data_IF_418933792386
#
_entry.id   IF_418933792386
#
_cell.length_a   1.000
_cell.length_b   1.000
_cell.length_c   1.000
_cell.angle_alpha   90.00
_cell.angle_beta   90.00
_cell.angle_gamma   90.00
#
_symmetry.space_group_name_H-M   'P 1'
#
loop_
_entity.id
_entity.type
_entity.pdbx_description
1 polymer ?
#
# COMPACT_ATOMS: atom_id res chain seq x y z
N UNK A 1 7.23 -6.85 -14.57
CA UNK A 1 7.54 -7.90 -14.52
C UNK A 1 9.21 -7.81 -14.58
N UNK A 2 9.90 -7.62 -15.10
CA UNK A 2 11.36 -7.45 -15.03
C UNK A 2 12.19 -6.44 -14.17
N UNK A 3 11.31 -5.26 -13.84
CA UNK A 3 11.74 -4.50 -12.82
C UNK A 3 11.31 -4.92 -11.60
N UNK A 4 10.29 -5.41 -11.10
CA UNK A 4 10.14 -6.47 -10.32
C UNK A 4 11.29 -7.44 -9.75
N UNK A 5 11.75 -8.00 -10.78
CA UNK A 5 12.87 -9.34 -10.97
C UNK A 5 13.82 -8.39 -10.33
N UNK A 6 13.97 -7.42 -11.01
CA UNK A 6 15.41 -6.44 -10.55
C UNK A 6 15.31 -6.07 -9.26
N UNK A 7 14.71 -5.61 -9.28
CA UNK A 7 14.01 -4.49 -7.27
C UNK A 7 14.17 -6.24 -6.30
N UNK A 8 13.22 -7.19 -6.75
CA UNK A 8 13.61 -8.32 -5.74
C UNK A 8 14.66 -8.67 -5.61
N UNK A 9 15.86 -8.92 -6.85
CA UNK A 9 17.45 -9.28 -6.56
C UNK A 9 18.41 -8.06 -5.88
N UNK A 10 18.08 -6.82 -5.76
CA UNK A 10 18.69 -6.16 -5.64
C UNK A 10 18.39 -6.32 -3.95
N UNK A 11 16.90 -6.18 -3.51
CA UNK A 11 16.47 -6.41 -1.62
C UNK A 11 17.78 -7.30 -1.23
N UNK A 12 17.31 -8.54 -2.03
CA UNK A 12 18.14 -9.65 -1.59
C UNK A 12 19.66 -9.33 -1.35
N UNK A 13 20.43 -8.82 -2.47
CA UNK A 13 21.71 -8.81 -2.43
C UNK A 13 21.74 -7.95 -1.54
N UNK A 14 21.28 -6.45 -0.86
CA UNK A 14 22.03 -5.70 -0.09
C UNK A 14 21.13 -6.15 1.06
N UNK A 15 20.35 -7.22 1.16
CA UNK A 15 20.17 -7.51 2.92
C UNK A 15 21.59 -8.75 2.98
N UNK A 16 21.84 -9.52 1.96
CA UNK A 16 23.03 -10.29 2.17
C UNK A 16 24.27 -9.52 1.99
N UNK A 17 24.45 -8.26 1.78
CA UNK A 17 25.72 -7.59 1.91
C UNK A 17 25.61 -7.32 3.05
N UNK A 18 24.71 -6.58 3.72
CA UNK A 18 24.49 -6.28 5.58
C UNK A 18 24.64 -7.35 6.62
N UNK A 19 23.99 -8.56 5.81
CA UNK A 19 24.58 -9.81 6.69
C UNK A 19 25.74 -10.06 7.09
N UNK A 20 26.60 -9.79 6.03
CA UNK A 20 27.94 -10.48 5.29
C UNK A 20 28.65 -9.40 6.86
N UNK A 21 28.42 -7.97 5.97
CA UNK A 21 29.19 -6.93 7.46
C UNK A 21 29.03 -7.05 8.92
N UNK A 22 27.72 -7.39 9.30
CA UNK A 22 27.39 -7.44 10.55
C UNK A 22 28.31 -8.93 11.03
N UNK A 23 28.96 -10.17 10.01
CA UNK A 23 29.31 -11.03 10.75
C UNK A 23 30.30 -10.81 11.07
N UNK A 24 31.10 -9.58 10.14
CA UNK A 24 32.26 -9.21 10.10
C UNK A 24 32.71 -8.70 11.04
N UNK A 25 31.66 -7.85 11.71
CA UNK A 25 32.14 -7.07 12.85
C UNK A 25 31.14 -7.37 14.22
N UNK A 26 30.81 -8.90 14.17
CA UNK A 26 30.65 -9.59 15.07
C UNK A 26 30.80 -9.28 16.66
N UNK A 27 32.01 -9.01 16.94
CA UNK A 27 32.46 -8.38 18.52
C UNK A 27 32.54 -6.99 18.74
N UNK A 28 31.71 -6.36 17.95
CA UNK A 28 32.00 -4.85 18.74
C UNK A 28 30.46 -4.30 18.72
N UNK A 29 29.09 -5.40 18.09
CA UNK A 29 28.09 -5.12 17.86
C UNK A 29 27.19 -5.82 19.51
N UNK A 30 28.30 -6.24 19.98
CA UNK A 30 27.31 -6.75 21.26
C UNK A 30 26.69 -6.06 22.21
N UNK A 31 25.56 -5.77 22.05
CA UNK A 31 24.46 -4.80 22.44
C UNK A 31 23.47 -4.28 22.32
N UNK A 32 22.76 -3.41 22.97
CA UNK A 32 21.49 -2.48 22.32
C UNK A 32 21.77 -2.30 20.63
N UNK A 33 22.42 -2.17 20.30
CA UNK A 33 23.09 -1.17 18.79
C UNK A 33 22.65 -2.29 17.74
N UNK A 34 22.87 -3.59 18.34
CA UNK A 34 22.87 -4.72 17.25
C UNK A 34 21.63 -5.74 17.56
N UNK A 35 20.50 -5.58 18.01
CA UNK A 35 19.91 -6.17 18.42
C UNK A 35 18.63 -5.09 17.33
N UNK A 36 18.54 -3.58 17.55
CA UNK A 36 18.17 -2.69 16.80
C UNK A 36 18.25 -3.10 15.23
N UNK A 37 19.74 -3.35 14.56
CA UNK A 37 20.07 -3.76 13.37
C UNK A 37 19.56 -5.09 13.20
N UNK A 38 19.51 -5.99 13.97
CA UNK A 38 18.46 -7.23 13.52
C UNK A 38 17.47 -7.09 13.17
N UNK A 39 16.42 -6.42 14.07
CA UNK A 39 15.20 -6.57 13.73
C UNK A 39 14.84 -4.87 12.79
N UNK A 40 15.77 -4.20 12.15
CA UNK A 40 15.23 -3.47 11.13
C UNK A 40 15.84 -4.19 9.82
N UNK A 41 17.17 -4.60 9.98
CA UNK A 41 17.19 -5.71 8.57
C UNK A 41 15.91 -7.14 8.31
N UNK A 42 15.53 -7.74 9.61
CA UNK A 42 14.46 -8.22 9.44
C UNK A 42 13.24 -7.71 9.24
N UNK A 43 13.16 -6.98 9.59
CA UNK A 43 11.64 -5.82 9.24
C UNK A 43 11.55 -5.60 7.87
N UNK A 44 12.72 -4.55 7.80
CA UNK A 44 12.52 -3.86 6.15
C UNK A 44 12.74 -4.65 4.98
N UNK A 45 13.28 -5.89 5.05
CA UNK A 45 13.92 -6.72 3.90
C UNK A 45 12.45 -7.94 3.56
N UNK A 46 12.14 -8.33 4.49
CA UNK A 46 10.35 -9.01 4.13
C UNK A 46 9.65 -8.35 4.15
N UNK A 47 9.07 -7.25 4.55
CA UNK A 47 8.13 -6.02 4.01
C UNK A 47 8.75 -5.65 2.60
N UNK A 48 9.95 -5.25 2.07
CA UNK A 48 10.23 -5.04 0.53
C UNK A 48 9.49 -5.99 -0.25
N UNK A 49 10.02 -7.57 0.41
CA UNK A 49 10.09 -8.49 -0.52
C UNK A 49 8.60 -8.63 -0.82
N UNK A 50 7.72 -8.89 0.51
CA UNK A 50 6.31 -8.61 0.58
C UNK A 50 5.72 -8.08 -0.31
N UNK A 51 6.05 -6.61 -0.11
CA UNK A 51 5.18 -5.92 -0.89
C UNK A 51 5.31 -6.12 -2.45
N UNK A 52 6.54 -6.08 -3.13
CA UNK A 52 6.86 -6.70 -4.60
C UNK A 52 6.12 -7.71 -4.82
N UNK A 53 6.25 -9.08 -4.33
CA UNK A 53 5.45 -10.66 -4.26
C UNK A 53 3.67 -9.70 -4.73
N UNK A 54 3.10 -9.27 -3.58
CA UNK A 54 1.65 -8.79 -3.36
C UNK A 54 1.84 -8.00 -4.79
N UNK A 55 2.25 -7.32 -5.23
CA UNK A 55 1.65 -6.56 -6.32
C UNK A 55 2.05 -7.55 -7.90
N UNK A 56 2.80 -8.91 -7.49
CA UNK A 56 2.80 -9.75 -8.90
C UNK A 56 1.73 -10.99 -8.50
N UNK A 57 1.76 -10.91 -7.90
CA UNK A 57 0.67 -12.04 -7.39
C UNK A 57 -0.26 -11.68 -6.50
N UNK A 58 -1.48 -11.06 -7.33
CA UNK A 58 -2.83 -10.06 -6.77
C UNK A 58 -3.66 -10.67 -6.17
N UNK A 59 -4.34 -12.30 -6.68
CA UNK A 59 -5.19 -12.83 -6.72
C UNK A 59 -4.99 -13.84 -5.42
N UNK A 60 -4.08 -14.00 -5.03
CA UNK A 60 -3.48 -15.54 -3.58
C UNK A 60 -2.32 -14.48 -3.21
N UNK A 61 -3.37 -13.96 -2.27
CA UNK A 61 -2.06 -13.77 -0.87
C UNK A 61 -1.28 -14.47 0.37
N UNK A 62 -1.97 -15.31 -0.03
CA UNK A 62 -1.29 -16.92 1.05
C UNK A 62 0.15 -17.24 0.34
N UNK A 63 0.73 -17.25 -0.95
CA UNK A 63 1.87 -17.74 -1.80
C UNK A 63 2.48 -16.15 -1.42
N UNK A 64 2.73 -15.41 -1.48
CA UNK A 64 3.23 -14.06 -1.31
C UNK A 64 3.36 -13.62 0.13
N UNK A 65 2.72 -13.75 1.23
CA UNK A 65 2.73 -13.72 2.95
C UNK A 65 3.44 -14.73 3.46
N UNK A 66 3.43 -16.54 3.13
CA UNK A 66 3.97 -17.12 3.48
C UNK A 66 5.75 -17.11 3.24
N UNK A 67 6.24 -16.51 1.39
CA UNK A 67 7.20 -16.41 0.84
C UNK A 67 8.16 -15.46 1.83
N UNK A 68 7.26 -13.78 2.13
CA UNK A 68 7.91 -12.89 2.66
C UNK A 68 8.39 -13.18 3.93
N UNK A 69 7.16 -14.06 4.71
CA UNK A 69 7.65 -14.17 6.36
C UNK A 69 9.02 -15.43 6.37
N UNK A 70 8.83 -16.47 5.62
CA UNK A 70 10.09 -17.49 5.39
C UNK A 70 11.81 -16.70 5.43
N UNK A 71 11.29 -15.38 3.99
CA UNK A 71 12.47 -14.80 3.54
C UNK A 71 13.24 -13.78 4.90
N UNK A 72 11.94 -12.91 5.69
CA UNK A 72 12.30 -12.55 6.72
C UNK A 72 12.59 -13.27 8.08
N UNK A 73 12.31 -14.43 8.48
CA UNK A 73 12.26 -15.09 9.78
C UNK A 73 14.16 -15.56 9.01
N UNK A 74 14.90 -15.74 7.77
CA UNK A 74 16.23 -15.98 7.31
C UNK A 74 17.07 -14.71 7.80
N UNK A 75 16.66 -14.03 6.75
CA UNK A 75 17.14 -12.60 6.97
C UNK A 75 17.68 -12.09 8.85
N UNK A 76 16.28 -12.41 9.52
CA UNK A 76 16.43 -11.74 10.89
C UNK A 76 17.31 -12.83 11.25
N UNK A 77 17.11 -14.22 11.47
CA UNK A 77 18.12 -15.26 12.00
C UNK A 77 19.69 -14.86 11.50
N UNK A 78 19.93 -14.72 10.69
CA UNK A 78 21.29 -14.67 9.67
C UNK A 78 21.85 -13.33 10.97
N UNK A 79 21.07 -12.32 10.33
CA UNK A 79 21.59 -11.11 11.21
C UNK A 79 21.88 -11.17 12.90
N UNK A 80 21.03 -11.81 13.37
CA UNK A 80 21.08 -11.87 14.78
C UNK A 80 21.98 -13.28 15.68
N UNK A 81 21.21 -14.22 14.41
CA UNK A 81 23.00 -15.06 15.21
C UNK A 81 24.18 -14.58 15.81
N UNK A 82 24.96 -13.86 15.09
CA UNK A 82 26.58 -13.35 15.04
C UNK A 82 26.26 -12.49 17.26
N UNK A 83 24.96 -11.55 16.68
CA UNK A 83 25.40 -10.55 17.88
C UNK A 83 24.59 -11.53 19.31
N UNK A 84 23.15 -11.94 19.27
CA UNK A 84 22.88 -12.78 20.23
C UNK A 84 21.86 -13.18 19.86
N UNK A 85 21.51 -14.00 21.12
CA UNK A 85 20.10 -14.45 20.67
C UNK A 85 18.72 -14.41 21.24
N UNK A 86 18.73 -12.97 22.06
CA UNK A 86 17.94 -11.68 21.81
C UNK A 86 17.43 -11.06 20.23
N UNK A 87 18.84 -10.83 19.92
CA UNK A 87 18.93 -10.04 18.59
C UNK A 87 18.18 -11.14 16.97
N UNK A 88 18.44 -12.72 17.73
CA UNK A 88 17.83 -13.32 16.78
C UNK A 88 17.00 -13.50 16.84
N UNK A 89 15.61 -13.49 18.14
CA UNK A 89 14.29 -13.26 18.47
C UNK A 89 13.67 -12.43 17.82
N UNK A 90 14.07 -10.83 18.47
CA UNK A 90 13.74 -9.83 17.48
C UNK A 90 13.57 -9.69 16.13
N UNK A 91 14.59 -10.07 16.06
CA UNK A 91 14.82 -10.27 14.43
C UNK A 91 14.09 -10.82 13.55
N UNK A 92 13.96 -12.42 13.54
CA UNK A 92 13.22 -13.36 13.48
C UNK A 92 11.07 -12.34 13.41
N UNK A 93 11.12 -11.86 15.04
CA UNK A 93 9.86 -11.59 14.81
C UNK A 93 9.48 -10.35 14.37
N UNK A 94 10.01 -9.39 14.06
CA UNK A 94 10.62 -8.25 12.99
C UNK A 94 9.92 -8.81 11.58
N UNK A 95 10.64 -9.71 11.45
CA UNK A 95 10.50 -10.41 10.22
C UNK A 95 9.15 -11.16 9.76
N UNK A 96 8.75 -11.74 10.23
CA UNK A 96 7.01 -12.19 10.46
C UNK A 96 6.28 -10.88 10.45
N UNK A 97 6.55 -9.99 10.77
CA UNK A 97 5.69 -8.84 11.16
C UNK A 97 5.91 -7.87 10.03
N UNK A 98 6.76 -7.93 9.38
CA UNK A 98 7.35 -7.06 8.18
C UNK A 98 6.66 -7.67 6.72
N UNK A 99 7.13 -9.48 6.92
CA UNK A 99 6.18 -9.81 5.80
C UNK A 99 4.76 -9.94 5.79
N UNK A 100 4.26 -10.19 6.76
CA UNK A 100 2.54 -9.68 6.45
C UNK A 100 2.39 -8.66 6.26
N UNK A 101 3.14 -7.79 6.76
CA UNK A 101 2.14 -5.97 7.00
C UNK A 101 2.23 -5.63 5.21
N UNK A 102 3.48 -6.32 4.62
CA UNK A 102 4.38 -6.11 3.14
C UNK A 102 3.63 -6.55 2.16
N UNK A 103 3.00 -8.02 2.42
CA UNK A 103 2.52 -8.91 1.62
C UNK A 103 0.66 -8.01 1.21
N UNK A 104 0.30 -7.80 2.38
CA UNK A 104 -0.92 -7.08 2.39
C UNK A 104 -1.33 -5.76 1.42
N UNK A 105 0.34 -5.10 2.26
CA UNK A 105 -0.09 -3.71 1.30
C UNK A 105 0.85 -3.77 0.42
N UNK A 106 1.23 -4.36 -0.34
CA UNK A 106 1.52 -4.77 -1.79
C UNK A 106 0.42 -5.05 -2.27
N UNK A 107 -0.74 -6.30 -1.94
CA UNK A 107 -1.92 -6.81 -2.79
C UNK A 107 -2.60 -5.41 -2.83
N UNK A 108 -3.25 -4.66 -1.86
CA UNK A 108 -3.88 -3.18 -1.82
C UNK A 108 -3.42 -2.61 -2.88
N UNK A 109 -2.17 -2.23 -3.29
CA UNK A 109 -1.83 -1.24 -3.80
C UNK A 109 -1.86 -1.35 -5.55
N UNK A 110 -1.94 -2.27 -5.85
CA UNK A 110 -2.37 -2.81 -7.39
C UNK A 110 -1.05 -2.72 -7.85
N UNK A 111 -1.29 -2.75 -9.63
CA UNK A 111 0.01 -2.71 -10.11
C UNK A 111 0.78 -1.54 -10.71
N UNK A 112 0.76 -0.19 -9.60
CA UNK A 112 1.53 0.90 -9.48
C UNK A 112 2.77 0.78 -9.27
N UNK A 113 3.21 0.73 -10.18
CA UNK A 113 5.16 0.71 -10.70
C UNK A 113 5.47 1.67 -9.12
N UNK A 114 5.18 2.29 -9.13
CA UNK A 114 5.25 3.35 -7.91
C UNK A 114 5.01 3.60 -6.99
N UNK A 115 4.90 3.06 -6.46
CA UNK A 115 4.82 1.89 -5.21
C UNK A 115 6.05 1.53 -4.87
N UNK A 116 5.99 0.79 -5.29
CA UNK A 116 7.32 -0.53 -5.29
C UNK A 116 8.61 0.40 -5.39
N UNK A 117 8.68 1.46 -6.56
CA UNK A 117 9.81 2.22 -6.65
C UNK A 117 9.79 3.01 -4.89
N UNK A 118 8.55 3.50 -4.69
CA UNK A 118 8.67 3.95 -3.17
C UNK A 118 9.38 2.91 -2.08
N UNK A 119 8.73 2.17 -1.72
CA UNK A 119 8.99 0.69 -1.07
C UNK A 119 10.54 1.05 -0.78
N UNK A 120 11.02 0.64 -2.34
CA UNK A 120 12.57 0.15 -2.68
C UNK A 120 13.66 1.45 -1.89
N UNK A 121 13.27 2.60 -2.40
CA UNK A 121 13.90 3.75 -1.56
C UNK A 121 13.90 3.81 -0.18
N UNK A 122 13.22 3.95 0.13
CA UNK A 122 12.27 3.66 1.69
C UNK A 122 13.23 2.94 2.33
N UNK A 123 13.86 1.48 1.97
CA UNK A 123 14.48 0.78 2.28
C UNK A 123 15.70 0.65 2.32
N UNK A 124 16.22 1.05 0.90
CA UNK A 124 17.72 1.61 1.09
C UNK A 124 17.93 2.68 1.69
N UNK A 125 16.44 3.43 1.88
CA UNK A 125 17.08 4.88 3.27
C UNK A 125 17.45 4.24 4.56
N UNK A 126 15.81 3.26 5.04
CA UNK A 126 16.23 2.65 6.35
C UNK A 126 17.77 1.80 6.88
N UNK A 127 17.75 1.22 5.82
CA UNK A 127 18.83 0.40 5.99
C UNK A 127 20.50 0.95 5.94
N UNK A 128 20.03 2.07 5.22
CA UNK A 128 21.85 3.19 5.10
C UNK A 128 21.71 3.73 6.62
N UNK A 129 20.79 4.24 7.11
CA UNK A 129 20.82 5.02 8.34
C UNK A 129 21.01 4.05 9.20
N UNK A 130 20.73 2.45 9.38
CA UNK A 130 21.09 1.64 10.08
C UNK A 130 22.40 1.43 10.26
N UNK A 131 22.83 1.25 9.07
CA UNK A 131 24.51 1.29 9.19
C UNK A 131 25.45 2.06 9.67
N UNK A 132 24.76 3.51 9.22
CA UNK A 132 25.98 4.52 9.61
C UNK A 132 25.67 4.61 11.81
N UNK A 133 24.24 4.23 12.27
CA UNK A 133 24.02 4.33 13.62
C UNK A 133 25.06 3.30 13.74
N UNK A 134 25.45 1.65 13.55
CA UNK A 134 25.94 0.48 13.67
C UNK A 134 26.97 1.07 13.87
N UNK A 135 27.75 2.47 12.74
CA UNK A 135 28.87 2.88 12.36
C UNK A 135 28.92 4.01 13.89
N UNK A 136 28.51 4.45 14.30
CA UNK A 136 28.74 5.60 15.01
C UNK A 136 29.21 4.84 16.38
N UNK A 137 28.39 3.88 16.53
CA UNK A 137 28.81 3.31 18.15
C UNK A 137 29.79 2.53 18.32
N UNK A 138 30.65 2.22 16.94
CA UNK A 138 31.68 1.38 16.57
C UNK A 138 32.98 2.48 16.41
N UNK A 139 33.00 3.58 16.12
CA UNK A 139 33.76 4.35 15.55
C UNK A 139 34.28 5.35 17.19
N UNK A 140 33.29 5.40 18.13
CA UNK A 140 33.55 5.96 19.35
C UNK A 140 34.46 5.04 20.09
N UNK A 141 35.08 3.65 19.54
CA UNK A 141 35.26 2.88 20.52
C UNK A 141 37.08 3.31 20.20
N UNK A 142 37.87 3.93 19.13
CA UNK A 142 39.13 3.55 18.47
C UNK A 142 38.98 5.54 18.28
N UNK A 143 39.80 6.07 19.14
CA UNK A 143 41.06 7.07 18.95
C UNK A 143 40.21 8.97 18.71
N UNK A 144 40.32 9.84 19.82
CA UNK A 144 41.39 10.90 20.01
C UNK A 144 41.19 11.76 18.56
N UNK A 145 41.05 12.66 18.65
CA UNK A 145 41.28 14.10 18.16
C UNK A 145 41.64 13.78 16.60
N UNK A 146 40.87 14.18 15.62
CA UNK A 146 40.65 15.41 14.45
C UNK A 146 39.56 16.22 14.22
N UNK A 147 39.73 17.23 14.58
CA UNK A 147 38.99 18.14 13.98
C UNK A 147 38.33 18.25 13.01
N UNK A 148 37.65 18.08 12.48
CA UNK A 148 36.45 17.72 11.54
C UNK A 148 35.23 17.20 10.92
N UNK A 149 34.40 17.67 10.84
CA UNK A 149 32.81 16.74 10.71
C UNK A 149 33.30 15.45 10.38
N UNK A 150 32.63 14.88 11.24
CA UNK A 150 33.15 13.10 10.73
C UNK A 150 32.33 12.88 9.69
N UNK A 151 33.78 11.86 8.97
CA UNK A 151 32.33 11.33 7.71
C UNK A 151 31.67 11.03 8.15
N UNK A 152 30.80 9.89 8.98
CA UNK A 152 29.76 9.37 9.38
C UNK A 152 28.86 10.32 9.34
N UNK A 153 28.79 11.75 10.35
CA UNK A 153 27.76 12.65 10.79
C UNK A 153 27.39 13.23 8.97
N UNK A 154 28.46 13.76 8.16
CA UNK A 154 28.00 14.09 6.82
C UNK A 154 27.24 13.19 6.07
N UNK A 155 27.85 11.73 6.03
CA UNK A 155 27.11 10.86 5.78
C UNK A 155 25.60 10.45 5.91
N UNK A 156 25.42 11.27 7.19
CA UNK A 156 24.42 10.48 7.51
C UNK A 156 23.40 11.94 7.43
N UNK A 157 23.62 13.11 6.87
CA UNK A 157 22.61 14.09 6.74
C UNK A 157 22.58 13.66 5.17
N UNK A 158 23.45 13.73 4.46
CA UNK A 158 23.52 13.13 2.50
C UNK A 158 22.36 12.30 2.44
N UNK A 159 21.96 11.22 3.00
CA UNK A 159 21.65 9.88 3.09
C UNK A 159 19.93 10.18 3.54
N UNK A 160 20.03 11.47 4.39
CA UNK A 160 18.35 11.67 4.71
C UNK A 160 18.60 12.63 3.91
N UNK A 161 18.84 13.74 3.74
CA UNK A 161 18.24 14.80 2.54
C UNK A 161 18.22 14.12 1.23
N UNK A 162 18.87 13.04 0.73
CA UNK A 162 18.74 12.19 -0.29
C UNK A 162 17.23 11.58 -0.37
N UNK A 163 16.77 10.65 0.65
CA UNK A 163 15.71 10.00 1.25
C UNK A 163 14.53 10.99 1.11
N UNK A 164 14.62 12.31 1.50
CA UNK A 164 13.24 13.36 1.70
C UNK A 164 12.90 13.58 0.65
N UNK A 165 14.40 14.07 -0.80
CA UNK A 165 14.03 14.20 -1.91
C UNK A 165 13.24 13.27 -3.03
N UNK A 166 14.09 12.32 -3.20
CA UNK A 166 13.34 11.12 -3.42
C UNK A 166 12.03 10.82 -3.01
N UNK A 167 11.64 10.49 -1.97
CA UNK A 167 10.09 10.52 -1.99
C UNK A 167 10.00 11.88 -2.09
N UNK A 168 9.92 12.67 -2.27
CA UNK A 168 8.99 13.89 -2.61
C UNK A 168 8.98 14.01 -4.12
N UNK A 169 9.77 13.96 -4.43
CA UNK A 169 10.04 13.16 -6.07
C UNK A 169 8.60 12.67 -6.80
N UNK A 170 8.73 11.39 -5.71
CA UNK A 170 7.85 10.35 -6.15
C UNK A 170 6.42 10.85 -5.72
N UNK A 171 6.08 11.97 -4.55
CA UNK A 171 5.02 12.54 -4.17
C UNK A 171 4.55 13.87 -5.32
N UNK A 172 5.79 14.30 -5.93
CA UNK A 172 5.60 15.52 -6.90
C UNK A 172 5.53 14.81 -8.28
N UNK A 173 5.68 13.36 -8.72
CA UNK A 173 5.34 13.14 -10.10
C UNK A 173 4.14 12.27 -9.91
N UNK A 174 3.37 11.71 -8.80
CA UNK A 174 2.03 11.86 -8.54
C UNK A 174 0.98 12.96 -8.38
N UNK A 175 1.45 14.22 -8.14
CA UNK A 175 0.69 15.40 -7.81
C UNK A 175 0.76 16.48 -9.62
N UNK A 176 2.13 15.80 -10.85
CA UNK A 176 1.85 16.25 -11.43
C UNK A 176 0.32 15.47 -12.35
N UNK A 177 -0.68 16.21 -13.05
CA UNK A 177 -1.94 15.78 -13.53
C UNK A 177 -1.23 15.56 -15.08
N UNK A 178 -0.16 14.32 -15.14
CA UNK A 178 0.23 13.95 -16.55
C UNK A 178 -1.54 13.59 -17.53
N UNK A 179 -1.50 14.77 -18.16
CA UNK A 179 -2.13 13.99 -19.53
C UNK A 179 -1.96 12.97 -20.27
N UNK A 180 -2.45 11.91 -19.38
CA UNK A 180 -1.56 10.57 -20.31
C UNK A 180 -3.36 9.36 -19.66
N UNK A 181 -4.47 9.77 -19.83
CA UNK A 181 -5.08 9.02 -20.46
C UNK A 181 -5.44 8.60 -21.51
N UNK A 182 -5.00 6.77 -21.39
CA UNK A 182 -5.27 5.77 -22.22
C UNK A 182 -4.88 4.51 -22.40
N UNK A 183 -5.09 3.39 -22.07
CA UNK A 183 -4.60 2.06 -21.79
C UNK A 183 -3.60 1.15 -21.16
N UNK A 184 -4.30 0.29 -20.24
CA UNK A 184 -4.71 -0.50 -20.11
C UNK A 184 -5.49 -1.04 -18.78
N UNK A 185 -6.49 -1.14 -18.15
CA UNK A 185 -6.77 -1.76 -17.36
C UNK A 185 -6.85 -3.41 -17.89
N UNK A 186 -6.66 -4.67 -17.16
CA UNK A 186 -6.65 -6.05 -17.54
C UNK A 186 -6.12 -6.24 -15.87
N UNK A 187 -6.76 -6.86 -15.08
CA UNK A 187 -7.80 -7.47 -14.98
C UNK A 187 -9.14 -6.89 -13.88
N UNK A 188 -10.09 -6.17 -14.75
CA UNK A 188 -11.38 -7.14 -14.49
C UNK A 188 -11.45 -7.61 -16.30
N UNK A 189 -11.14 -9.02 -16.07
CA UNK A 189 -11.34 -10.30 -16.78
C UNK A 189 -11.66 -11.25 -16.24
N UNK A 190 -12.61 -11.69 -15.14
CA UNK A 190 -13.80 -12.65 -15.75
C UNK A 190 -15.15 -12.20 -14.87
N UNK A 191 -15.49 -11.12 -15.55
CA UNK A 191 -16.96 -10.23 -15.89
C UNK A 191 -17.32 -9.03 -16.40
N UNK A 192 -16.44 -8.74 -17.42
CA UNK A 192 -16.55 -7.65 -17.98
C UNK A 192 -16.74 -8.18 -19.81
N UNK A 193 -17.30 -8.96 -20.11
CA UNK A 193 -18.05 -9.49 -21.65
C UNK A 193 -19.42 -9.64 -21.35
N UNK A 194 -19.95 -8.95 -20.38
CA UNK A 194 -21.33 -8.66 -20.95
C UNK A 194 -21.90 -7.46 -20.53
N UNK A 195 -21.24 -6.48 -20.37
CA UNK A 195 -21.45 -5.25 -20.10
C UNK A 195 -21.75 -4.44 -21.20
N UNK A 196 -21.66 -4.45 -22.23
CA UNK A 196 -21.67 -3.82 -23.84
C UNK A 196 -22.90 -4.42 -24.37
N UNK A 197 -23.67 -5.09 -23.90
CA UNK A 197 -24.93 -6.09 -24.91
C UNK A 197 -25.93 -6.19 -24.00
N UNK A 198 -25.88 -5.18 -22.67
CA UNK A 198 -27.22 -5.22 -21.60
C UNK A 198 -27.65 -3.43 -21.55
N UNK A 199 -27.77 -2.53 -22.01
CA UNK A 199 -27.98 -1.78 -22.38
C UNK A 199 -29.18 -1.25 -23.12
N UNK A 200 -29.97 -2.32 -23.47
CA UNK A 200 -30.82 -1.88 -24.21
C UNK A 200 -32.30 -2.24 -23.81
N UNK A 201 -32.82 -1.52 -22.44
CA UNK A 201 -34.13 -1.41 -21.79
C UNK A 201 -33.98 -1.39 -20.56
N UNK A 202 -32.62 -0.63 -19.80
CA UNK A 202 -32.79 0.51 -18.23
C UNK A 202 -32.83 1.99 -18.71
N UNK A 203 -32.98 2.22 -17.49
CA UNK A 203 -33.03 3.51 -17.33
C UNK A 203 -31.73 3.74 -16.62
N UNK A 204 -31.11 4.41 -17.09
CA UNK A 204 -29.37 4.94 -16.03
C UNK A 204 -30.12 6.51 -15.83
N UNK A 205 -29.97 6.25 -14.25
CA UNK A 205 -29.03 7.60 -13.10
C UNK A 205 -28.21 7.82 -12.91
N UNK A 206 -27.50 8.62 -13.30
CA UNK A 206 -26.36 9.13 -12.87
C UNK A 206 -26.19 9.96 -11.05
N UNK A 207 -25.59 9.81 -10.30
CA UNK A 207 -26.13 10.73 -9.00
C UNK A 207 -24.32 10.72 -8.21
N UNK A 208 -23.95 12.18 -8.54
CA UNK A 208 -22.45 12.30 -7.94
C UNK A 208 -22.44 12.22 -6.43
N UNK A 209 -21.27 12.32 -6.25
CA UNK A 209 -21.06 12.14 -4.71
C UNK A 209 -20.62 13.42 -3.99
N UNK A 210 -20.80 14.47 -3.63
CA UNK A 210 -20.29 15.52 -2.80
C UNK A 210 -19.25 15.45 -1.59
N UNK A 211 -18.33 16.48 -1.27
CA UNK A 211 -18.10 16.19 0.23
C UNK A 211 -19.00 16.86 1.09
N UNK A 212 -20.33 17.20 0.97
CA UNK A 212 -21.52 17.57 1.72
C UNK A 212 -22.54 17.05 1.83
N UNK A 213 -22.15 15.43 0.31
CA UNK A 213 -23.95 15.06 0.16
C UNK A 213 -24.04 14.38 -1.23
N UNK A 214 -24.97 14.07 -1.79
CA UNK A 214 -25.23 13.52 -3.09
C UNK A 214 -25.88 14.95 -3.87
N UNK A 215 -25.55 14.80 -4.70
CA UNK A 215 -25.79 15.83 -5.89
C UNK A 215 -27.11 16.33 -6.34
N UNK A 216 -28.10 14.78 -5.99
CA UNK A 216 -29.44 14.96 -5.88
C UNK A 216 -30.10 14.32 -4.57
N UNK A 217 -31.36 15.12 -4.35
CA UNK A 217 -31.86 15.22 -3.02
C UNK A 217 -32.71 14.21 -3.57
N UNK A 218 -33.73 13.79 -4.30
CA UNK A 218 -34.86 13.53 -5.07
C UNK A 218 -34.10 13.30 -6.18
N UNK A 219 -34.76 11.30 -6.77
CA UNK A 219 -34.20 10.93 -7.92
C UNK A 219 -35.49 9.77 -8.60
N UNK A 220 -35.82 10.71 -9.56
CA UNK A 220 -37.14 10.46 -10.37
C UNK A 220 -37.08 9.76 -11.34
N UNK A 221 -37.39 8.18 -11.14
CA UNK A 221 -37.44 6.81 -12.37
C UNK A 221 -38.47 6.56 -12.49
N UNK A 222 -39.05 5.75 -13.50
CA UNK A 222 -40.30 5.32 -14.02
C UNK A 222 -40.59 3.92 -13.26
N UNK A 223 -42.14 3.80 -13.11
CA UNK A 223 -42.21 2.72 -12.46
C UNK A 223 -42.06 1.68 -13.74
N UNK A 224 -41.93 0.13 -13.09
CA UNK A 224 -41.68 -0.66 -14.25
C UNK A 224 -40.86 -1.20 -15.13
N UNK A 225 -39.87 0.04 -14.97
CA UNK A 225 -38.56 0.12 -15.92
C UNK A 225 -37.24 -0.44 -14.97
N UNK A 226 -36.49 -1.25 -15.80
CA UNK A 226 -35.09 -1.47 -14.32
C UNK A 226 -34.53 -0.01 -14.90
N UNK A 227 -34.07 0.35 -13.46
CA UNK A 227 -33.31 1.06 -13.35
C UNK A 227 -31.93 0.95 -12.98
N UNK A 228 -30.77 1.59 -13.26
CA UNK A 228 -29.52 1.43 -12.97
C UNK A 228 -28.83 2.59 -12.43
N UNK A 229 -28.92 3.00 -11.09
CA UNK A 229 -28.43 4.23 -10.37
C UNK A 229 -26.59 3.92 -10.38
N UNK A 230 -26.12 5.14 -11.34
CA UNK A 230 -24.71 5.42 -10.97
C UNK A 230 -24.37 6.15 -10.03
N UNK A 231 -23.31 5.62 -8.81
CA UNK A 231 -22.92 6.20 -7.77
C UNK A 231 -21.57 7.17 -7.55
N UNK A 232 -21.47 8.40 -8.36
CA UNK A 232 -20.17 8.85 -9.24
C UNK A 232 -19.24 8.96 -8.08
N UNK A 233 -18.40 8.58 -7.61
CA UNK A 233 -17.68 8.93 -6.04
C UNK A 233 -15.98 9.46 -6.69
N UNK A 234 -16.20 10.97 -7.34
CA UNK A 234 -14.84 11.78 -7.62
C UNK A 234 -14.01 11.38 -6.67
N UNK A 235 -13.82 11.56 -5.40
CA UNK A 235 -12.70 11.31 -4.55
C UNK A 235 -13.40 10.57 -3.12
N UNK A 236 -11.81 9.52 -3.01
CA UNK A 236 -11.47 8.80 -1.90
C UNK A 236 -11.63 9.32 -0.48
N UNK A 237 -11.81 10.21 -0.44
CA UNK A 237 -11.31 11.64 0.60
C UNK A 237 -12.91 11.67 1.51
N UNK A 238 -14.17 11.30 0.66
CA UNK A 238 -15.16 11.75 1.20
C UNK A 238 -15.53 10.57 2.53
N UNK A 239 -16.82 11.24 3.08
CA UNK A 239 -17.26 10.49 4.59
C UNK A 239 -18.41 9.54 4.29
N UNK A 240 -18.81 10.06 2.48
CA UNK A 240 -20.32 8.92 2.03
C UNK A 240 -19.30 7.66 1.64
N UNK A 241 -19.19 6.35 2.63
CA UNK A 241 -18.60 5.20 1.95
C UNK A 241 -19.33 4.22 1.51
N UNK A 242 -20.50 4.15 1.79
CA UNK A 242 -21.20 3.37 1.26
C UNK A 242 -23.06 4.31 1.14
N UNK A 243 -23.78 3.73 0.76
CA UNK A 243 -25.77 4.06 0.32
C UNK A 243 -26.47 2.42 0.79
N UNK A 244 -26.90 3.22 1.44
CA UNK A 244 -28.52 2.16 2.18
C UNK A 244 -29.43 2.78 1.86
N UNK A 245 -30.70 1.68 1.71
CA UNK A 245 -32.06 1.38 1.82
C UNK A 245 -32.50 0.16 1.97
N UNK A 246 -33.39 0.70 2.80
CA UNK A 246 -33.99 -0.80 3.87
C UNK A 246 -35.57 -0.61 2.85
N UNK A 247 -35.69 -0.31 2.10
CA UNK A 247 -37.16 -0.15 1.57
C UNK A 247 -37.27 -0.78 0.07
N UNK A 248 -35.81 -0.05 -0.45
CA UNK A 248 -35.13 -1.19 -1.88
C UNK A 248 -34.25 -2.41 -1.56
N UNK A 249 -33.33 -2.47 -0.47
CA UNK A 249 -32.56 -3.42 0.12
C UNK A 249 -31.30 -2.94 -0.79
N UNK A 250 -30.70 -1.91 -0.46
CA UNK A 250 -29.22 -1.47 -1.35
C UNK A 250 -28.69 -1.30 0.19
N UNK A 251 -27.34 -1.63 0.13
CA UNK A 251 -26.45 -1.68 0.39
C UNK A 251 -25.24 -1.78 0.02
N UNK A 252 -24.30 -1.22 -0.70
CA UNK A 252 -23.37 -1.01 -1.42
C UNK A 252 -21.96 0.10 -0.84
N UNK A 253 -21.48 -0.39 -0.63
CA UNK A 253 -20.36 0.32 -0.85
C UNK A 253 -19.56 0.96 -1.96
N UNK A 254 -18.83 2.30 -2.28
CA UNK A 254 -18.92 3.02 -2.65
C UNK A 254 -16.95 3.28 -3.04
N UNK A 255 -16.56 2.39 -4.38
CA UNK A 255 -14.99 2.67 -4.83
C UNK A 255 -15.37 3.91 -5.43
N UNK A 256 -14.11 4.60 -5.71
CA UNK A 256 -13.61 5.89 -6.52
C UNK A 256 -13.95 5.47 -7.64
N UNK A 257 -14.49 5.86 -8.72
CA UNK A 257 -15.33 5.94 -9.83
C UNK A 257 -16.97 5.91 -9.84
N UNK A 258 -17.15 5.24 -11.04
CA UNK A 258 -18.96 4.26 -11.12
C UNK A 258 -19.06 3.55 -10.42
N UNK A 259 -20.26 3.05 -9.39
CA UNK A 259 -20.95 2.25 -8.71
C UNK A 259 -22.18 2.09 -8.85
N UNK A 260 -22.43 1.10 -9.99
CA UNK A 260 -23.84 0.92 -10.38
C UNK A 260 -24.76 0.49 -9.38
N UNK A 261 -26.03 0.71 -9.06
CA UNK A 261 -26.74 -0.44 -8.01
C UNK A 261 -28.08 -0.55 -9.08
N UNK A 262 -28.12 -1.54 -9.60
CA UNK A 262 -29.44 -1.98 -10.21
C UNK A 262 -30.90 -2.49 -9.74
N UNK A 263 -32.00 -1.42 -9.67
CA UNK A 263 -33.24 -1.92 -9.19
C UNK A 263 -34.10 -2.18 -10.41
N UNK A 264 -34.41 -3.48 -10.02
CA UNK A 264 -35.80 -4.62 -10.72
C UNK A 264 -36.98 -4.09 -9.95
N UNK A 265 -37.91 -4.00 -10.71
CA UNK A 265 -39.53 -4.15 -9.89
C UNK A 265 -39.86 -3.08 -9.37
N UNK A 266 -39.34 -1.72 -9.48
CA UNK A 266 -39.83 -0.64 -8.94
C UNK A 266 -41.51 -0.29 -8.82
N UNK A 267 -42.04 -0.05 -7.91
CA UNK A 267 -43.42 0.11 -7.81
C UNK A 267 -43.65 1.35 -7.25
N UNK A 268 -44.56 2.27 -8.24
CA UNK A 268 -45.09 3.70 -7.70
C UNK A 268 -44.97 4.08 -6.03
N UNK A 269 -44.16 4.68 -5.56
CA UNK A 269 -43.50 5.31 -4.21
C UNK A 269 -42.08 6.27 -4.03
N UNK A 270 -42.28 6.53 -2.93
CA UNK A 270 -41.02 7.16 -2.42
C UNK A 270 -39.98 6.59 -1.65
N UNK A 271 -39.30 5.98 -2.18
CA UNK A 271 -37.83 5.47 -1.31
C UNK A 271 -37.02 6.11 -0.83
N UNK A 272 -36.49 6.13 0.55
CA UNK A 272 -35.60 6.66 1.00
C UNK A 272 -34.00 5.92 1.27
N UNK A 273 -33.20 6.93 0.71
CA UNK A 273 -31.90 6.45 0.63
C UNK A 273 -30.69 7.08 1.99
N UNK A 274 -29.62 6.66 2.18
CA UNK A 274 -29.02 7.52 3.16
C UNK A 274 -27.39 6.63 3.58
N UNK A 275 -26.61 7.55 3.37
CA UNK A 275 -24.98 7.32 3.57
C UNK A 275 -24.85 5.92 4.51
N UNK A 276 -23.87 5.71 4.61
CA UNK A 276 -23.86 4.49 5.85
C UNK A 276 -23.51 4.93 7.29
N UNK A 277 -23.19 6.38 7.13
CA UNK A 277 -23.20 6.78 8.78
C UNK A 277 -24.27 7.84 9.24
N UNK A 278 -25.78 7.58 7.89
CA UNK A 278 -26.85 8.20 8.38
C UNK A 278 -26.97 9.40 8.69
N UNK A 279 -25.68 10.28 7.99
CA UNK A 279 -25.47 11.87 7.87
C UNK A 279 -26.11 12.47 6.73
N UNK A 280 -26.59 11.62 5.40
CA UNK A 280 -26.97 12.33 4.50
C UNK A 280 -27.92 11.27 4.02
N UNK A 281 -28.71 12.20 3.17
CA UNK A 281 -29.80 11.62 3.28
C UNK A 281 -30.62 11.49 1.57
N UNK A 282 -31.06 10.96 0.62
CA UNK A 282 -31.95 11.21 -0.71
C UNK A 282 -33.53 10.29 -0.61
N UNK A 283 -33.83 10.41 -1.84
CA UNK A 283 -35.11 9.78 -2.27
C UNK A 283 -35.14 9.36 -3.10
N UNK A 284 -35.63 8.45 -3.40
CA UNK A 284 -35.84 8.24 -4.91
C UNK A 284 -37.62 7.90 -5.03
N UNK A 285 -38.02 9.02 -5.63
CA UNK A 285 -39.36 8.87 -6.39
C UNK A 285 -39.78 8.22 -7.49
N UNK A 286 -40.35 6.72 -7.65
CA UNK A 286 -41.10 6.00 -8.53
C UNK A 286 -42.12 6.57 -8.85
N UNK A 287 -42.29 7.34 -10.41
CA UNK A 287 -42.94 7.68 -11.22
C UNK A 287 -44.09 7.12 -12.20
#
# INVERSE_FOLDING_TARGET
>A
MALAILSMVMVVLFSAFIVLKAYKRKEKLAGMPGMMIAMTVGMMSSLALGVQLGIVFPRDLTVPSITAILFGLAAGYFVGKPISLLATLDGMLAGIMGGMMGAMLGAMAGPSYIMMIFVDILFVFILSVALQLANQETDTSDKTNKSGIGMPFIAGILTVAFGIVAVGATLFYQYQPNETSAIKSQESQSEQANSLQENSGYQIVSVDIKSDGFSQENIEVKAGVPTKINFIKHSGYTCIRSVQSKDLGIDVYLEKGDNFVTLKDLKPGTYNFNCGMYMYYGTITVV
#
